data_IF_123465155472
#
_entry.id   IF_123465155472
#
_cell.length_a   1.000
_cell.length_b   1.000
_cell.length_c   1.000
_cell.angle_alpha   90.00
_cell.angle_beta   90.00
_cell.angle_gamma   90.00
#
_symmetry.space_group_name_H-M   'P 1'
#
loop_
_entity.id
_entity.type
_entity.pdbx_description
1 polymer ?
#
# COMPACT_ATOMS: atom_id res chain seq x y z
N UNK A 1 15.28 8.69 3.99
CA UNK A 1 14.98 7.20 4.53
C UNK A 1 13.39 7.45 5.73
N UNK A 2 12.39 6.36 5.50
CA UNK A 2 10.88 6.68 6.03
C UNK A 2 11.36 6.15 7.79
N UNK A 3 10.67 6.70 8.60
CA UNK A 3 10.83 6.28 9.63
C UNK A 3 9.82 5.05 9.88
N UNK A 4 8.40 5.39 9.10
CA UNK A 4 7.84 3.97 9.22
C UNK A 4 7.04 4.06 7.47
N UNK A 5 6.11 2.92 7.29
CA UNK A 5 5.37 2.98 5.94
C UNK A 5 4.31 2.53 6.69
N UNK A 6 3.01 2.50 5.91
CA UNK A 6 1.81 1.70 6.61
C UNK A 6 1.61 1.38 5.12
N UNK A 7 1.26 0.12 4.82
CA UNK A 7 0.54 0.20 3.63
C UNK A 7 -1.09 -0.56 3.62
N UNK A 8 -1.67 0.12 2.78
CA UNK A 8 -3.28 -0.07 2.89
C UNK A 8 -3.57 -0.52 1.08
N UNK A 9 -3.76 -1.97 0.81
CA UNK A 9 -4.58 -2.50 0.14
C UNK A 9 -6.06 -2.02 -0.33
N UNK A 10 -5.93 -1.30 -1.59
CA UNK A 10 -7.86 -0.91 -1.70
C UNK A 10 -8.51 -1.76 -2.56
N UNK A 11 -9.55 -2.45 -2.03
CA UNK A 11 -10.54 -3.26 -2.88
C UNK A 11 -11.38 -1.77 -3.63
N UNK A 12 -12.01 -2.90 -4.77
CA UNK A 12 -12.76 -2.36 -6.15
C UNK A 12 -14.25 -1.61 -4.78
N UNK A 13 -14.23 -2.33 -4.01
CA UNK A 13 -15.16 -1.57 -3.40
C UNK A 13 -14.87 -1.07 -1.55
N UNK A 14 -14.31 -0.03 -1.88
CA UNK A 14 -13.63 0.04 -0.49
C UNK A 14 -14.45 0.09 1.07
N UNK A 15 -14.06 -0.23 2.06
CA UNK A 15 -14.69 0.51 3.36
C UNK A 15 -13.94 1.52 3.89
N UNK A 16 -14.55 2.61 3.73
CA UNK A 16 -13.81 3.90 4.18
C UNK A 16 -13.35 4.09 5.48
N UNK A 17 -14.41 3.98 6.09
CA UNK A 17 -14.63 4.09 8.07
C UNK A 17 -13.45 2.68 8.19
N UNK A 18 -13.33 1.23 7.91
CA UNK A 18 -12.30 0.59 8.17
C UNK A 18 -11.13 0.55 7.90
N UNK A 19 -10.99 1.52 6.43
CA UNK A 19 -9.40 1.94 6.31
C UNK A 19 -9.35 3.31 7.01
N UNK A 20 -9.85 3.87 7.12
CA UNK A 20 -9.32 4.95 8.89
C UNK A 20 -8.95 4.63 9.73
N UNK A 21 -9.65 3.46 10.34
CA UNK A 21 -9.47 3.15 11.11
C UNK A 21 -8.06 2.30 11.42
N UNK A 22 -7.92 1.26 9.78
CA UNK A 22 -6.55 1.26 9.87
C UNK A 22 -5.20 2.23 9.76
N UNK A 23 -5.80 3.11 8.89
CA UNK A 23 -4.53 4.15 9.31
C UNK A 23 -4.46 4.60 10.52
N UNK A 24 -5.45 4.48 11.58
CA UNK A 24 -5.51 5.03 13.16
C UNK A 24 -4.46 4.23 13.93
N UNK A 25 -4.67 2.78 14.00
CA UNK A 25 -3.80 1.62 14.34
C UNK A 25 -2.62 1.71 13.98
N UNK A 26 -2.41 2.17 12.53
CA UNK A 26 -0.90 2.09 12.53
C UNK A 26 -0.17 3.50 12.48
N UNK A 27 -0.74 4.42 12.68
CA UNK A 27 0.04 5.52 12.55
C UNK A 27 -0.24 6.29 13.69
N UNK A 28 -1.44 6.03 14.96
CA UNK A 28 -1.25 6.98 16.09
C UNK A 28 -1.68 6.04 17.00
N UNK A 29 -1.06 4.72 16.95
CA UNK A 29 -1.23 3.59 17.93
C UNK A 29 -0.99 4.09 19.36
N UNK A 30 0.45 4.86 19.07
CA UNK A 30 1.36 5.27 20.12
C UNK A 30 0.66 6.80 21.31
N UNK A 31 -0.31 7.40 20.43
CA UNK A 31 -1.00 8.58 20.54
C UNK A 31 -2.15 8.45 21.34
N UNK A 32 -3.23 7.29 20.95
CA UNK A 32 -4.76 7.11 22.01
C UNK A 32 -5.08 5.79 21.33
N UNK A 33 -6.23 5.11 21.96
CA UNK A 33 -6.89 4.71 21.18
C UNK A 33 -7.59 5.01 20.31
N UNK A 34 -8.44 3.93 19.55
CA UNK A 34 -9.22 4.31 18.13
C UNK A 34 -10.66 4.69 18.68
N UNK A 35 -11.01 5.83 18.09
CA UNK A 35 -11.87 6.53 18.63
C UNK A 35 -13.11 5.92 17.99
N UNK A 36 -14.22 6.29 18.65
CA UNK A 36 -15.15 5.72 17.48
C UNK A 36 -16.06 7.03 16.84
N UNK A 37 -16.17 6.07 15.20
CA UNK A 37 -16.63 7.38 13.87
C UNK A 37 -17.87 7.29 14.10
N UNK A 38 -18.45 8.28 13.45
CA UNK A 38 -19.77 8.92 13.70
C UNK A 38 -19.73 8.55 12.05
N UNK A 39 -18.95 8.91 11.16
CA UNK A 39 -19.21 8.84 9.43
C UNK A 39 -17.64 8.96 9.25
N UNK A 40 -17.33 9.18 7.70
CA UNK A 40 -16.30 9.07 6.94
C UNK A 40 -15.58 10.14 7.19
N UNK A 41 -16.14 11.56 7.12
CA UNK A 41 -15.87 12.26 7.64
C UNK A 41 -15.49 13.08 8.61
N UNK A 42 -16.18 12.27 9.95
CA UNK A 42 -16.01 12.32 11.32
C UNK A 42 -14.35 11.69 11.13
N UNK A 43 -14.19 10.55 10.89
CA UNK A 43 -13.39 9.55 11.11
C UNK A 43 -11.74 10.25 10.53
N UNK A 44 -11.67 11.27 9.10
CA UNK A 44 -11.09 11.65 8.63
C UNK A 44 -10.57 12.99 9.52
N UNK A 45 -11.43 13.61 9.88
CA UNK A 45 -10.97 15.05 10.87
C UNK A 45 -10.24 14.39 12.16
N UNK A 46 -10.76 13.46 13.14
CA UNK A 46 -10.26 12.72 13.96
C UNK A 46 -8.71 12.62 13.70
N UNK A 47 -8.47 11.26 12.47
CA UNK A 47 -6.99 10.92 11.97
C UNK A 47 -6.47 12.54 12.00
N UNK A 48 -6.77 13.59 10.92
CA UNK A 48 -6.05 14.75 10.97
C UNK A 48 -5.76 15.08 11.87
N UNK A 49 -6.52 14.84 12.88
CA UNK A 49 -6.44 15.87 14.65
C UNK A 49 -5.31 14.96 15.42
N UNK A 50 -5.48 14.00 15.28
CA UNK A 50 -4.30 13.10 16.33
C UNK A 50 -2.91 13.09 15.15
N UNK A 51 -3.34 12.94 14.03
CA UNK A 51 -1.52 13.41 13.23
C UNK A 51 -1.41 14.66 13.55
N UNK A 52 -1.80 15.58 14.08
CA UNK A 52 -1.54 16.69 14.25
C UNK A 52 -0.50 16.81 15.71
N UNK A 53 -0.95 16.25 16.56
CA UNK A 53 -0.02 15.79 17.67
C UNK A 53 0.93 15.11 17.41
N UNK A 54 1.34 14.24 16.31
CA UNK A 54 2.26 13.68 15.87
C UNK A 54 3.58 14.19 15.96
N UNK A 55 4.56 14.22 16.28
CA UNK A 55 5.62 14.68 16.42
C UNK A 55 7.13 14.52 15.38
N UNK A 56 7.07 15.59 14.52
CA UNK A 56 8.21 15.35 13.45
C UNK A 56 9.04 14.68 13.78
N UNK A 57 9.92 14.85 15.16
CA UNK A 57 11.11 14.73 15.16
C UNK A 57 11.36 12.73 14.99
N UNK A 58 10.32 12.25 14.65
CA UNK A 58 10.44 10.51 14.64
C UNK A 58 10.47 10.47 13.27
N UNK A 59 10.58 11.40 12.83
CA UNK A 59 10.91 10.95 10.84
C UNK A 59 10.53 10.80 9.76
N UNK A 60 10.22 10.94 8.88
CA UNK A 60 9.42 11.10 7.47
C UNK A 60 8.29 9.42 7.42
N UNK A 61 7.58 9.69 7.49
CA UNK A 61 6.08 8.45 7.46
C UNK A 61 5.43 8.66 5.75
N UNK A 62 5.78 7.04 5.07
CA UNK A 62 5.31 6.57 4.14
C UNK A 62 3.57 6.19 4.42
N UNK A 63 2.84 7.02 3.91
CA UNK A 63 1.09 5.92 3.71
C UNK A 63 1.40 5.33 1.94
N UNK A 64 1.05 4.13 1.77
CA UNK A 64 0.99 3.65 0.80
C UNK A 64 -0.62 3.10 0.41
N UNK A 65 -1.25 4.11 -0.65
CA UNK A 65 -2.47 3.07 -0.84
C UNK A 65 -2.42 1.98 -2.28
N UNK A 66 -2.23 1.59 -1.98
CA UNK A 66 -2.09 -0.24 -2.77
C UNK A 66 -3.09 -0.44 -3.87
N UNK A 67 -3.30 -0.12 -5.51
CA UNK A 67 -4.48 -0.79 -6.43
C UNK A 67 -5.44 0.00 -6.01
N UNK A 68 -5.76 1.03 -6.04
CA UNK A 68 -6.62 2.31 -6.51
C UNK A 68 -7.56 2.18 -7.99
N UNK A 69 -8.56 2.30 -7.59
CA UNK A 69 -9.35 2.72 -8.72
C UNK A 69 -9.95 3.94 -9.17
N UNK A 70 -10.15 4.27 -9.95
CA UNK A 70 -10.59 5.60 -10.32
C UNK A 70 -11.81 6.04 -9.29
N UNK A 71 -12.78 5.01 -9.63
CA UNK A 71 -14.38 5.18 -8.86
C UNK A 71 -14.37 5.40 -7.18
N UNK A 72 -13.40 5.17 -6.93
CA UNK A 72 -13.43 4.16 -5.37
C UNK A 72 -13.59 5.42 -3.96
N UNK A 73 -13.85 6.68 -4.57
CA UNK A 73 -13.84 7.86 -3.14
C UNK A 73 -12.82 7.91 -2.13
N UNK A 74 -11.19 6.99 -2.68
CA UNK A 74 -10.33 7.37 -1.67
C UNK A 74 -9.37 8.39 -1.70
N UNK A 75 -10.21 9.65 -2.24
CA UNK A 75 -8.93 10.53 -2.34
C UNK A 75 -9.27 11.06 -1.48
N UNK A 76 -9.94 11.04 -0.40
CA UNK A 76 -10.52 11.49 1.35
C UNK A 76 -9.10 10.76 1.86
N UNK A 77 -8.74 9.63 2.04
CA UNK A 77 -7.61 9.14 2.44
C UNK A 77 -6.62 9.13 2.56
N UNK A 78 -6.05 10.48 1.34
CA UNK A 78 -4.92 11.09 0.93
C UNK A 78 -4.39 12.67 1.63
N UNK A 79 -3.50 11.84 2.74
CA UNK A 79 -2.63 13.16 3.54
C UNK A 79 -1.95 13.96 2.81
N UNK A 80 -3.25 15.36 2.72
CA UNK A 80 -2.51 16.11 1.91
C UNK A 80 -1.57 17.16 2.61
N UNK A 81 -0.56 17.81 2.01
CA UNK A 81 0.09 19.27 2.33
C UNK A 81 0.90 18.62 3.94
N UNK A 82 0.96 17.72 4.29
CA UNK A 82 1.19 17.40 5.73
C UNK A 82 2.83 17.70 5.67
N UNK A 83 3.26 18.39 6.96
CA UNK A 83 5.26 18.01 7.35
C UNK A 83 5.30 16.50 8.13
N UNK A 84 6.31 15.95 7.51
CA UNK A 84 6.46 14.61 8.06
C UNK A 84 5.63 13.33 7.34
N UNK A 85 4.92 13.54 6.31
CA UNK A 85 3.64 12.48 5.82
C UNK A 85 4.53 12.83 4.62
N UNK A 86 4.32 11.54 3.65
CA UNK A 86 3.89 11.34 2.04
C UNK A 86 2.74 10.09 1.87
N UNK A 87 2.16 10.34 1.46
CA UNK A 87 1.08 9.66 0.48
C UNK A 87 2.15 9.03 -0.90
N UNK A 88 1.75 7.53 -1.25
CA UNK A 88 2.06 7.12 -2.41
C UNK A 88 0.85 6.21 -2.77
N UNK A 89 0.55 6.51 -4.35
CA UNK A 89 -0.70 5.73 -4.71
C UNK A 89 -0.44 5.18 -5.81
N UNK A 90 -0.48 3.68 -5.96
CA UNK A 90 -0.73 2.61 -7.14
C UNK A 90 -2.24 2.47 -7.70
N UNK A 91 -2.13 2.38 -9.18
CA UNK A 91 -3.46 2.27 -9.67
C UNK A 91 -3.15 2.46 -11.19
N UNK A 92 -4.08 1.31 -11.55
CA UNK A 92 -3.97 0.69 -12.93
C UNK A 92 -4.50 1.40 -14.01
N UNK A 93 -5.05 2.85 -13.26
CA UNK A 93 -5.91 3.97 -14.53
C UNK A 93 -5.11 5.23 -14.27
N UNK A 94 -5.32 6.23 -15.01
CA UNK A 94 -5.38 7.57 -14.51
C UNK A 94 -6.15 8.40 -13.44
N UNK A 95 -5.62 9.30 -12.04
CA UNK A 95 -5.79 9.86 -10.98
C UNK A 95 -6.11 11.06 -11.15
N UNK A 96 -7.04 11.80 -11.82
CA UNK A 96 -6.84 13.54 -11.91
C UNK A 96 -6.30 14.25 -10.68
N UNK A 97 -6.52 13.88 -9.30
CA UNK A 97 -6.59 14.75 -8.13
C UNK A 97 -5.49 13.95 -7.71
N UNK A 98 -4.08 13.69 -8.59
CA UNK A 98 -2.86 13.63 -7.75
C UNK A 98 -1.94 14.69 -8.49
N UNK A 99 -1.22 15.22 -7.44
CA UNK A 99 -0.45 16.69 -7.99
C UNK A 99 1.08 16.03 -8.57
N UNK A 100 1.34 14.84 -8.25
CA UNK A 100 2.34 14.42 -9.44
C UNK A 100 2.24 12.42 -9.60
N UNK A 101 2.31 12.37 -10.88
CA UNK A 101 2.17 10.98 -11.44
C UNK A 101 3.80 10.20 -11.85
N UNK A 102 3.81 9.08 -11.90
CA UNK A 102 4.62 8.56 -12.34
C UNK A 102 3.92 7.14 -12.91
N UNK A 103 4.49 7.42 -14.80
CA UNK A 103 4.15 5.91 -14.82
C UNK A 103 5.35 4.88 -15.31
N UNK A 104 5.27 3.70 -14.32
CA UNK A 104 5.95 3.14 -14.84
C UNK A 104 6.78 2.35 -16.09
N UNK A 105 7.78 2.15 -16.61
CA UNK A 105 7.96 1.64 -17.92
C UNK A 105 7.96 0.11 -18.05
N UNK A 106 7.63 -0.26 -19.18
CA UNK A 106 7.66 -1.67 -19.41
C UNK A 106 9.38 -1.86 -19.14
N UNK A 107 9.19 -3.41 -18.61
CA UNK A 107 10.49 -3.78 -19.05
C UNK A 107 11.04 -4.20 -20.07
N UNK A 108 12.74 -3.93 -20.33
CA UNK A 108 13.07 -4.01 -21.79
C UNK A 108 13.00 -5.84 -21.78
N UNK A 109 13.44 -5.89 -23.61
CA UNK A 109 13.77 -7.17 -23.50
C UNK A 109 14.55 -8.15 -22.70
N UNK A 110 16.25 -7.38 -22.51
CA UNK A 110 16.61 -8.38 -21.53
C UNK A 110 16.46 -8.70 -20.01
N UNK A 111 15.86 -7.61 -19.59
CA UNK A 111 15.17 -7.47 -18.55
C UNK A 111 13.92 -8.32 -17.73
N UNK A 112 13.02 -8.32 -19.31
CA UNK A 112 12.13 -9.32 -19.42
C UNK A 112 12.17 -10.69 -19.37
N UNK A 113 13.46 -11.49 -20.26
CA UNK A 113 14.05 -12.43 -20.47
C UNK A 113 14.46 -12.98 -19.05
N UNK A 114 15.46 -12.15 -18.46
CA UNK A 114 15.79 -12.85 -17.30
C UNK A 114 14.89 -12.95 -16.06
N UNK A 115 13.84 -12.29 -16.35
CA UNK A 115 12.95 -12.39 -15.40
C UNK A 115 11.94 -13.56 -15.28
N UNK A 116 12.31 -13.57 -16.62
CA UNK A 116 11.07 -15.17 -17.15
C UNK A 116 11.64 -16.32 -16.75
N UNK A 117 13.09 -16.38 -17.00
CA UNK A 117 13.94 -17.53 -17.16
C UNK A 117 14.16 -17.94 -15.55
N UNK A 118 14.07 -17.02 -14.73
CA UNK A 118 14.51 -16.79 -13.26
C UNK A 118 13.60 -17.83 -12.84
N UNK A 119 12.12 -16.90 -12.69
CA UNK A 119 10.54 -17.84 -12.28
C UNK A 119 10.59 -19.16 -13.45
N UNK A 120 11.02 -19.75 -14.46
CA UNK A 120 11.00 -20.76 -14.87
C UNK A 120 11.47 -21.88 -14.43
N UNK A 121 13.41 -21.03 -13.90
CA UNK A 121 13.94 -22.27 -13.21
C UNK A 121 13.47 -22.83 -11.90
N UNK A 122 12.85 -21.81 -11.22
CA UNK A 122 12.22 -22.16 -10.05
C UNK A 122 11.09 -22.83 -10.12
N UNK A 123 10.38 -23.28 -11.38
CA UNK A 123 9.14 -24.05 -11.46
C UNK A 123 9.94 -25.62 -11.33
N UNK A 124 11.10 -25.65 -11.97
CA UNK A 124 11.25 -27.17 -12.93
C UNK A 124 12.35 -27.71 -11.18
N UNK A 125 12.94 -26.75 -9.95
CA UNK A 125 13.06 -27.46 -9.07
C UNK A 125 12.46 -27.93 -7.79
N UNK A 126 10.90 -27.67 -8.10
CA UNK A 126 9.92 -28.26 -7.13
C UNK A 126 9.52 -29.04 -8.13
N UNK A 127 9.31 -29.98 -9.27
CA UNK A 127 9.00 -30.40 -9.68
C UNK A 127 9.76 -31.87 -9.53
N UNK A 128 11.50 -32.03 -9.60
CA UNK A 128 12.43 -32.49 -9.61
C UNK A 128 12.69 -33.57 -8.08
N UNK A 129 11.62 -33.45 -6.88
CA UNK A 129 11.61 -33.92 -6.05
C UNK A 129 10.29 -34.97 -6.06
N UNK A 130 10.23 -35.91 -6.78
CA UNK A 130 9.20 -36.76 -7.34
C UNK A 130 9.79 -37.23 -8.65
N UNK A 131 10.81 -37.70 -8.95
CA UNK A 131 10.89 -39.12 -10.16
C UNK A 131 10.94 -40.42 -8.92
N UNK A 132 9.85 -41.39 -9.32
CA UNK A 132 9.94 -42.58 -8.12
C UNK A 132 10.79 -43.68 -8.68
N UNK A 133 11.90 -44.11 -8.37
CA UNK A 133 12.49 -44.86 -8.64
C UNK A 133 12.36 -46.08 -9.03
N UNK A 134 12.01 -46.10 -10.65
CA UNK A 134 12.26 -47.53 -11.17
C UNK A 134 12.89 -48.26 -10.20
N UNK A 135 12.41 -48.91 -10.08
CA UNK A 135 12.94 -50.62 -9.72
C UNK A 135 12.78 -51.37 -10.41
N UNK A 136 13.84 -52.07 -11.44
CA UNK A 136 14.27 -52.71 -12.12
C UNK A 136 13.93 -54.33 -11.06
N UNK A 137 13.24 -55.39 -11.07
CA UNK A 137 13.47 -56.34 -10.99
C UNK A 137 12.42 -57.86 -11.27
#
# INVERSE_FOLDING_TARGET
KFYKISFLPISRTPNLLEMVSRLWRDLLSDVGKLPEFQDVDDAMNLLNSGLKEWKPERGMVLVVLDDVWPDSEVEKLVIRKRPGFKTLVTTRGGLNWLDHSYQVPKLGMEEAKSLFFHYAQYSDQGRRRSKPRLVEQ
#
